data_IF_259573375448
#
_entry.id   IF_259573375448
#
_cell.length_a   1.000
_cell.length_b   1.000
_cell.length_c   1.000
_cell.angle_alpha   90.00
_cell.angle_beta   90.00
_cell.angle_gamma   90.00
#
_symmetry.space_group_name_H-M   'P 1'
#
loop_
_entity.id
_entity.type
_entity.pdbx_description
1 polymer ?
#
# COMPACT_ATOMS: atom_id res chain seq x y z
N UNK A 1 2.89 33.55 26.38
CA UNK A 1 2.60 33.96 24.93
C UNK A 1 3.85 35.03 25.29
N UNK A 2 5.02 34.95 24.20
CA UNK A 2 5.89 36.04 24.35
C UNK A 2 5.80 37.07 23.34
N UNK A 3 6.00 38.39 23.51
CA UNK A 3 5.61 39.35 22.25
C UNK A 3 6.60 40.43 22.19
N UNK A 4 7.03 40.64 21.00
CA UNK A 4 8.10 41.42 20.43
C UNK A 4 7.56 42.46 20.00
N UNK A 5 8.63 43.24 19.27
CA UNK A 5 8.45 44.44 18.61
C UNK A 5 9.68 44.32 17.47
N UNK A 6 7.87 44.32 16.32
CA UNK A 6 8.07 44.17 15.13
C UNK A 6 9.48 44.53 14.34
N UNK A 7 9.92 46.03 14.32
CA UNK A 7 11.39 46.23 14.46
C UNK A 7 12.51 45.81 14.80
N UNK A 8 12.77 45.40 15.92
CA UNK A 8 13.55 44.52 16.53
C UNK A 8 13.70 43.26 16.21
N UNK A 9 12.80 42.55 15.53
CA UNK A 9 12.58 41.69 15.06
C UNK A 9 12.90 41.47 13.64
N UNK A 10 12.47 42.64 12.98
CA UNK A 10 13.01 42.75 11.15
C UNK A 10 14.51 43.06 11.31
N UNK A 11 15.10 43.69 12.35
CA UNK A 11 16.32 44.12 12.30
C UNK A 11 17.45 43.22 12.55
N UNK A 12 17.01 42.29 13.17
CA UNK A 12 17.48 41.03 13.70
C UNK A 12 17.56 39.87 12.57
N UNK A 13 16.50 39.77 11.56
CA UNK A 13 16.56 38.78 11.11
C UNK A 13 16.79 39.48 9.40
N UNK A 14 17.34 41.10 9.25
CA UNK A 14 18.32 41.01 8.32
C UNK A 14 19.86 40.96 8.55
N UNK A 15 20.06 41.08 9.64
CA UNK A 15 21.47 40.56 10.20
C UNK A 15 21.89 39.81 10.18
N UNK A 16 20.75 38.33 10.25
CA UNK A 16 20.79 36.91 10.53
C UNK A 16 21.12 36.45 9.09
N UNK A 17 19.82 37.39 8.02
CA UNK A 17 20.03 36.32 6.57
C UNK A 17 20.43 37.22 5.80
N UNK A 18 20.95 38.26 5.98
CA UNK A 18 21.65 39.33 4.66
C UNK A 18 21.06 40.71 4.12
N UNK A 19 19.99 40.05 4.04
CA UNK A 19 18.74 40.96 3.22
C UNK A 19 17.08 40.85 3.36
N UNK A 20 16.66 41.60 2.94
CA UNK A 20 15.16 41.30 3.01
C UNK A 20 15.27 40.36 1.68
N UNK A 21 15.65 40.58 0.96
CA UNK A 21 15.79 39.78 -0.53
C UNK A 21 15.94 38.65 -0.13
N UNK A 22 17.10 38.23 0.53
CA UNK A 22 18.21 36.59 0.97
C UNK A 22 17.07 36.18 1.95
N UNK A 23 16.05 36.77 2.41
CA UNK A 23 15.03 36.10 3.63
C UNK A 23 13.35 35.78 2.35
N UNK A 24 13.54 36.80 2.26
CA UNK A 24 12.02 36.13 0.93
C UNK A 24 12.46 34.95 0.16
N UNK A 25 13.93 35.06 -0.19
CA UNK A 25 14.21 34.06 -0.94
C UNK A 25 14.44 32.37 -0.56
N UNK A 26 14.69 32.52 0.92
CA UNK A 26 14.75 31.66 1.68
C UNK A 26 13.27 30.90 2.45
N UNK A 27 12.33 32.26 2.44
CA UNK A 27 10.94 32.07 2.75
C UNK A 27 9.95 31.30 1.24
N UNK A 28 10.39 32.00 0.35
CA UNK A 28 9.79 30.84 -0.81
C UNK A 28 10.33 29.41 -1.10
N UNK A 29 11.68 29.33 -0.80
CA UNK A 29 12.54 27.58 -0.90
C UNK A 29 11.77 27.07 0.10
N UNK A 30 11.70 27.87 1.27
CA UNK A 30 10.99 26.96 2.58
C UNK A 30 9.38 26.95 2.22
N UNK A 31 8.86 27.53 1.54
CA UNK A 31 7.48 27.23 1.26
C UNK A 31 6.86 25.69 0.05
N UNK A 32 7.94 26.35 -1.08
CA UNK A 32 8.15 25.03 -1.88
C UNK A 32 8.45 24.14 -1.53
N UNK A 33 9.45 23.67 -0.75
CA UNK A 33 9.77 22.51 -0.26
C UNK A 33 8.59 21.61 0.79
N UNK A 34 7.91 22.50 1.76
CA UNK A 34 7.00 22.42 2.41
C UNK A 34 5.61 21.62 1.76
N UNK A 35 4.95 22.31 0.30
CA UNK A 35 4.31 21.85 -0.70
C UNK A 35 4.47 20.70 -1.09
N UNK A 36 6.27 20.51 -1.66
CA UNK A 36 6.40 19.63 -2.34
C UNK A 36 6.48 17.78 -1.07
N UNK A 37 6.82 18.44 0.56
CA UNK A 37 7.00 17.35 1.02
C UNK A 37 5.35 16.72 1.39
N UNK A 38 4.30 17.62 1.24
CA UNK A 38 2.88 17.65 1.46
C UNK A 38 1.96 16.45 0.62
N UNK A 39 2.64 17.08 -0.96
CA UNK A 39 2.19 16.36 -1.90
C UNK A 39 2.91 14.96 -2.23
N UNK A 40 4.41 14.94 -1.53
CA UNK A 40 4.55 13.30 -1.71
C UNK A 40 4.32 12.52 -0.74
N UNK A 41 3.70 13.02 0.47
CA UNK A 41 2.80 12.44 1.82
C UNK A 41 1.37 11.81 1.31
N UNK A 42 0.69 12.58 0.49
CA UNK A 42 -0.45 12.48 0.13
C UNK A 42 -0.43 11.56 -1.40
N UNK A 43 0.89 11.13 -2.62
CA UNK A 43 0.73 10.55 -3.06
C UNK A 43 1.11 9.02 -2.44
N UNK A 44 2.48 9.06 -1.67
CA UNK A 44 2.32 7.96 -0.92
C UNK A 44 0.96 7.42 0.08
N UNK A 45 0.31 7.96 0.49
CA UNK A 45 -0.58 7.52 0.62
C UNK A 45 -1.42 7.20 0.11
N UNK A 46 -2.01 7.32 -0.62
CA UNK A 46 -2.88 6.82 -2.08
C UNK A 46 -2.55 5.73 -2.95
N UNK A 47 -0.88 5.39 -2.67
CA UNK A 47 -0.03 5.03 -3.38
C UNK A 47 -0.55 3.00 -1.86
N UNK A 48 0.04 3.51 -1.10
CA UNK A 48 -0.41 2.62 0.20
C UNK A 48 -2.10 2.02 0.09
N UNK A 49 -2.70 3.15 0.17
CA UNK A 49 -4.44 2.86 0.05
C UNK A 49 -4.82 1.50 -1.10
N UNK A 50 -4.23 1.87 -2.24
CA UNK A 50 -4.24 1.47 -3.67
C UNK A 50 -3.93 -0.45 -3.22
N UNK A 51 -2.80 -0.09 -2.56
CA UNK A 51 -1.80 -1.70 -2.22
C UNK A 51 -2.97 -2.62 -1.24
N UNK A 52 -3.19 -1.72 -0.20
CA UNK A 52 -4.20 -1.96 0.84
C UNK A 52 -5.82 -2.96 0.13
N UNK A 53 -5.95 -1.64 -0.84
CA UNK A 53 -7.45 -2.46 -1.45
C UNK A 53 -7.01 -3.88 -2.23
N UNK A 54 -5.87 -3.76 -3.34
CA UNK A 54 -6.04 -4.68 -4.34
C UNK A 54 -5.60 -6.16 -3.55
N UNK A 55 -4.72 -6.25 -2.38
CA UNK A 55 -4.30 -7.54 -1.59
C UNK A 55 -5.27 -7.95 -1.25
N UNK A 56 -6.51 -6.82 -0.47
CA UNK A 56 -8.13 -7.51 0.23
C UNK A 56 -8.87 -7.86 -0.98
N UNK A 57 -8.66 -7.56 -2.33
CA UNK A 57 -9.71 -8.32 -3.21
C UNK A 57 -9.08 -9.39 -4.10
N UNK A 58 -7.74 -9.88 -3.83
CA UNK A 58 -6.91 -10.76 -4.72
C UNK A 58 -7.10 -11.87 -3.70
N UNK A 59 -6.46 -11.23 -2.47
CA UNK A 59 -6.75 -12.48 -0.81
C UNK A 59 -8.52 -13.06 -0.93
N UNK A 60 -9.19 -12.59 -0.95
CA UNK A 60 -10.56 -12.76 -0.92
C UNK A 60 -10.95 -13.39 -2.27
N UNK A 61 -10.72 -12.96 -3.73
CA UNK A 61 -10.50 -14.21 -4.50
C UNK A 61 -9.29 -15.40 -4.57
N UNK A 62 -8.33 -14.88 -3.91
CA UNK A 62 -7.61 -16.94 -3.05
C UNK A 62 -8.49 -17.38 -2.02
N UNK A 63 -9.51 -16.88 -1.26
CA UNK A 63 -10.02 -17.49 -0.36
C UNK A 63 -11.37 -18.28 -1.15
N UNK A 64 -12.11 -17.41 -2.21
CA UNK A 64 -13.23 -17.60 -2.32
C UNK A 64 -12.78 -19.21 -3.82
N UNK A 65 -11.36 -19.02 -4.00
CA UNK A 65 -11.33 -20.35 -4.84
C UNK A 65 -11.49 -21.86 -4.12
N UNK A 66 -12.44 -22.35 -4.62
CA UNK A 66 -12.78 -24.14 -4.35
C UNK A 66 -11.30 -24.67 -3.65
N UNK A 67 -11.30 -24.85 -2.49
CA UNK A 67 -10.20 -25.99 -2.02
C UNK A 67 -10.98 -27.79 -2.28
N UNK A 68 -10.87 -28.30 -3.03
CA UNK A 68 -10.81 -29.62 -2.85
C UNK A 68 -10.76 -30.83 -1.91
N UNK A 69 -11.55 -31.31 -1.09
CA UNK A 69 -11.19 -32.51 -0.38
C UNK A 69 -11.80 -33.10 -0.77
N UNK A 70 -10.88 -34.17 -1.19
CA UNK A 70 -10.74 -35.25 -1.87
C UNK A 70 -10.68 -36.35 -0.50
N UNK A 71 -11.66 -37.50 -1.13
CA UNK A 71 -12.55 -38.68 -0.48
C UNK A 71 -11.25 -39.96 -0.09
N UNK A 72 -11.47 -41.12 -0.05
CA UNK A 72 -10.55 -42.58 -0.10
C UNK A 72 -10.91 -42.57 -1.60
N UNK A 73 -9.28 -43.32 -1.98
CA UNK A 73 -9.46 -43.72 -4.24
C UNK A 73 -10.06 -44.75 -4.01
N UNK A 74 -10.90 -45.01 -4.95
CA UNK A 74 -12.02 -45.65 -5.64
C UNK A 74 -11.10 -46.24 -7.27
N UNK A 75 -10.87 -47.93 -6.54
CA UNK A 75 -9.98 -48.47 -7.65
C UNK A 75 -11.56 -49.17 -8.59
N UNK A 76 -11.35 -48.51 -9.72
CA UNK A 76 -12.16 -48.77 -11.29
C UNK A 76 -11.51 -50.03 -12.10
N UNK A 77 -12.77 -50.66 -12.61
CA UNK A 77 -12.15 -52.09 -12.98
C UNK A 77 -10.81 -51.80 -14.09
N UNK A 78 -10.32 -50.99 -15.14
CA UNK A 78 -9.55 -50.26 -15.68
C UNK A 78 -8.33 -49.90 -14.60
N UNK A 79 -8.26 -50.35 -14.14
CA UNK A 79 -7.23 -49.76 -13.27
C UNK A 79 -6.39 -48.17 -12.80
N UNK A 80 -7.80 -47.35 -13.59
CA UNK A 80 -7.80 -46.13 -13.39
C UNK A 80 -8.21 -45.77 -11.79
N UNK A 81 -7.67 -45.16 -10.97
CA UNK A 81 -7.96 -44.94 -9.57
C UNK A 81 -8.56 -43.56 -9.21
N UNK A 82 -10.01 -43.38 -8.98
CA UNK A 82 -10.73 -42.40 -9.24
C UNK A 82 -10.76 -41.33 -7.49
N UNK A 83 -11.37 -40.43 -7.25
CA UNK A 83 -11.00 -39.58 -6.16
C UNK A 83 -12.34 -38.44 -6.54
N UNK A 84 -13.03 -38.16 -5.13
CA UNK A 84 -14.29 -37.09 -5.36
C UNK A 84 -14.11 -36.22 -4.16
N UNK A 85 -14.41 -35.40 -4.65
CA UNK A 85 -14.32 -34.28 -3.52
C UNK A 85 -15.73 -34.16 -3.12
N UNK A 86 -15.99 -34.27 -1.88
CA UNK A 86 -16.67 -34.30 -1.23
C UNK A 86 -17.36 -32.98 -0.58
N UNK A 87 -17.04 -31.84 -1.44
CA UNK A 87 -17.60 -30.40 -0.71
C UNK A 87 -18.25 -30.07 -2.55
N UNK A 88 -17.45 -30.59 -3.57
CA UNK A 88 -18.15 -30.17 -5.06
C UNK A 88 -18.46 -31.24 -6.03
N UNK A 89 -18.06 -32.70 -5.85
CA UNK A 89 -18.55 -33.38 -6.71
C UNK A 89 -17.45 -33.68 -7.58
N UNK A 90 -16.41 -32.90 -7.52
CA UNK A 90 -15.11 -33.42 -8.70
C UNK A 90 -14.79 -34.14 -8.52
N UNK A 91 -14.39 -35.00 -9.91
CA UNK A 91 -14.49 -36.20 -10.02
C UNK A 91 -12.43 -35.96 -10.51
N UNK A 92 -11.64 -36.71 -9.77
CA UNK A 92 -10.50 -36.82 -10.29
C UNK A 92 -9.92 -38.10 -10.23
N UNK A 93 -9.13 -38.48 -12.00
CA UNK A 93 -9.09 -39.94 -12.15
C UNK A 93 -7.58 -40.04 -12.19
N UNK A 94 -6.73 -40.95 -11.89
CA UNK A 94 -5.39 -40.65 -11.81
C UNK A 94 -4.87 -42.24 -12.02
N UNK A 95 -3.77 -43.02 -12.65
CA UNK A 95 -3.61 -44.12 -12.68
C UNK A 95 -2.29 -44.32 -11.06
N UNK A 96 -2.23 -45.09 -10.84
CA UNK A 96 -1.61 -45.01 -9.20
C UNK A 96 0.02 -45.86 -10.28
N UNK A 97 1.20 -45.50 -10.29
CA UNK A 97 2.32 -46.31 -10.59
C UNK A 97 2.84 -47.45 -9.68
#
# INVERSE_FOLDING_TARGET
MMLYVRYQVEEFAWKKWGSPEALDTEYQRRVAEKKKKKNKKFEESLRELRKKTKESVWQRRKDEEHKHSFGPSEKGPDGITMQICHTCGFTLEFEEL
#
